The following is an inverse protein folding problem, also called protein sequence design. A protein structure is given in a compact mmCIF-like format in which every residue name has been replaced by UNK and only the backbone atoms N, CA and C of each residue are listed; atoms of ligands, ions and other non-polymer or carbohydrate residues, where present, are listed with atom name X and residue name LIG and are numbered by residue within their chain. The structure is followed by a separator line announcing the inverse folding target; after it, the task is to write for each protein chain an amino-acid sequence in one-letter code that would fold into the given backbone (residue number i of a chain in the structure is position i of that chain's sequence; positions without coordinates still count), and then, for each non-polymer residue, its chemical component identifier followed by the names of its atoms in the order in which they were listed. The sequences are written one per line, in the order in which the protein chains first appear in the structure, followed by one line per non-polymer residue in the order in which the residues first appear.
data_IF_638657853104
#
_entry.id   IF_638657853104
#
_cell.length_a   1.000
_cell.length_b   1.000
_cell.length_c   1.000
_cell.angle_alpha   90.00
_cell.angle_beta   90.00
_cell.angle_gamma   90.00
#
_symmetry.space_group_name_H-M   'P 1'
#
loop_
_entity.id
_entity.type
_entity.pdbx_description
1 polymer ?
#
# COMPACT_ATOMS: atom_id res chain seq x y z
N UNK A 1 -3.98 8.79 -19.37
CA UNK A 1 -3.52 8.62 -17.34
C UNK A 1 -1.79 7.96 -17.77
N UNK A 2 -1.25 8.19 -17.18
CA UNK A 2 0.26 7.61 -16.73
C UNK A 2 -0.19 5.75 -16.00
N UNK A 3 -1.23 5.99 -15.51
CA UNK A 3 -1.61 4.44 -15.01
C UNK A 3 -1.74 3.17 -16.24
N UNK A 4 -2.51 3.85 -17.39
CA UNK A 4 -3.33 3.25 -18.47
C UNK A 4 -2.07 2.97 -19.76
N UNK A 5 -2.48 1.34 -19.49
CA UNK A 5 -1.75 0.57 -21.07
C UNK A 5 -2.40 0.95 -22.19
N UNK A 6 -1.50 0.33 -23.29
CA UNK A 6 -1.76 0.90 -24.36
C UNK A 6 -3.07 -0.64 -24.43
N UNK A 7 -2.88 -1.67 -24.12
CA UNK A 7 -4.43 -2.53 -24.28
C UNK A 7 -6.02 -2.17 -23.46
N UNK A 8 -5.82 -0.89 -22.56
CA UNK A 8 -6.81 -0.73 -21.46
C UNK A 8 -6.40 -0.96 -20.71
N UNK A 9 -5.56 -1.52 -19.87
CA UNK A 9 -5.41 -2.07 -18.52
C UNK A 9 -4.30 -1.07 -17.84
N UNK A 10 -4.92 -1.23 -16.29
CA UNK A 10 -4.42 -0.05 -15.74
C UNK A 10 -3.30 -0.78 -14.91
N UNK A 11 -2.09 0.14 -14.85
CA UNK A 11 -1.01 -0.53 -14.05
C UNK A 11 -1.21 0.71 -12.63
N UNK A 12 -1.52 -0.61 -11.50
CA UNK A 12 -1.58 0.06 -10.13
C UNK A 12 -0.47 -0.50 -9.33
N UNK A 13 0.45 0.29 -8.62
CA UNK A 13 1.25 0.36 -7.25
C UNK A 13 1.04 0.70 -6.34
N UNK A 14 0.67 -0.21 -4.97
CA UNK A 14 0.56 0.21 -4.20
C UNK A 14 1.61 -0.39 -3.09
N UNK A 15 1.92 0.32 -1.47
CA UNK A 15 2.89 -0.20 -0.81
C UNK A 15 2.15 -0.33 0.78
N UNK A 16 2.48 -1.53 1.16
CA UNK A 16 1.63 -1.53 2.42
C UNK A 16 3.04 -1.04 3.52
N UNK A 17 2.50 0.02 4.42
CA UNK A 17 3.36 0.03 5.44
C UNK A 17 3.25 -0.60 6.78
N UNK A 18 4.29 -1.47 7.53
CA UNK A 18 4.05 -1.61 8.27
C UNK A 18 5.36 -1.06 9.39
N UNK A 19 5.18 -1.11 11.22
CA UNK A 19 5.90 -0.68 11.73
C UNK A 19 7.16 -1.62 12.26
N UNK A 20 6.54 -3.29 12.22
CA UNK A 20 7.68 -4.30 12.42
C UNK A 20 7.98 -5.08 11.44
N UNK A 21 8.94 -5.30 11.56
CA UNK A 21 9.51 -6.64 10.85
C UNK A 21 8.23 -8.03 11.03
N UNK A 22 7.92 -8.33 12.05
CA UNK A 22 7.34 -9.35 12.58
C UNK A 22 5.60 -8.98 11.49
N UNK A 23 5.44 -8.06 11.35
CA UNK A 23 4.12 -7.30 10.90
C UNK A 23 4.81 -7.74 9.55
N UNK A 24 5.50 -7.54 8.86
CA UNK A 24 6.41 -7.50 7.97
C UNK A 24 5.90 -9.27 7.34
N UNK A 25 6.56 -10.15 8.54
CA UNK A 25 6.27 -11.35 7.96
C UNK A 25 4.68 -11.80 7.85
N UNK A 26 4.19 -11.47 8.44
CA UNK A 26 2.60 -11.45 8.49
C UNK A 26 1.86 -11.36 7.31
N UNK A 27 1.97 -10.52 7.22
CA UNK A 27 1.58 -9.62 5.65
C UNK A 27 1.71 -10.55 4.51
N UNK A 28 2.95 -10.93 4.42
CA UNK A 28 3.82 -11.27 3.59
C UNK A 28 2.85 -12.79 3.38
N UNK A 29 3.42 -13.40 4.46
CA UNK A 29 2.68 -14.98 4.89
C UNK A 29 3.88 -16.28 4.37
N UNK A 30 3.65 -17.43 4.55
CA UNK A 30 4.11 -18.43 4.11
C UNK A 30 4.62 -18.61 2.90
N UNK A 31 5.78 -18.19 2.40
CA UNK A 31 5.98 -18.16 0.66
C UNK A 31 5.12 -16.83 -0.10
N UNK A 32 4.85 -16.08 0.72
CA UNK A 32 4.07 -15.09 -0.35
C UNK A 32 2.61 -15.19 -0.08
N UNK A 33 1.91 -16.20 0.51
CA UNK A 33 0.38 -16.77 0.51
C UNK A 33 -0.42 -15.37 0.42
N UNK A 34 -0.01 -15.01 1.93
CA UNK A 34 -0.94 -13.90 2.56
C UNK A 34 -1.19 -12.85 1.40
N UNK A 35 -0.26 -12.36 1.23
CA UNK A 35 0.28 -11.01 -0.03
C UNK A 35 -0.48 -11.39 -1.14
N UNK A 36 -0.38 -12.74 -1.86
CA UNK A 36 -1.06 -12.95 -2.96
C UNK A 36 -2.63 -12.81 -2.84
N UNK A 37 -2.90 -12.98 -1.40
CA UNK A 37 -4.57 -13.25 -1.07
C UNK A 37 -4.74 -12.07 -1.13
N UNK A 38 -4.10 -10.77 -0.32
CA UNK A 38 -4.42 -9.45 0.11
C UNK A 38 -4.61 -8.81 -1.33
N UNK A 39 -3.60 -9.14 -2.65
CA UNK A 39 -3.21 -8.48 -3.74
C UNK A 39 -4.39 -8.80 -4.72
N UNK A 40 -5.01 -10.13 -4.84
CA UNK A 40 -6.20 -10.57 -4.83
C UNK A 40 -7.50 -10.11 -5.13
N UNK A 41 -7.56 -9.91 -3.96
CA UNK A 41 -8.82 -9.49 -3.14
C UNK A 41 -8.57 -7.93 -3.39
N UNK A 42 -7.83 -7.20 -3.41
CA UNK A 42 -7.60 -5.78 -3.67
C UNK A 42 -8.00 -5.51 -5.36
N UNK A 43 -7.48 -6.43 -6.20
CA UNK A 43 -7.13 -5.68 -7.71
C UNK A 43 -8.84 -6.09 -7.61
N UNK A 44 -9.82 -7.23 -7.28
CA UNK A 44 -11.26 -7.31 -7.36
C UNK A 44 -11.51 -6.16 -7.04
N UNK A 45 -11.67 -5.71 -6.00
CA UNK A 45 -12.29 -4.41 -5.77
C UNK A 45 -12.28 -3.25 -6.46
N UNK A 46 -10.86 -3.07 -7.03
CA UNK A 46 -10.11 -2.12 -7.60
C UNK A 46 -10.78 -1.68 -9.35
N UNK A 47 -10.57 -2.84 -9.72
CA UNK A 47 -11.11 -3.41 -11.31
C UNK A 47 -12.64 -3.19 -11.19
N UNK A 48 -13.84 -3.69 -9.91
CA UNK A 48 -15.01 -2.91 -9.88
C UNK A 48 -15.37 -1.65 -9.57
N UNK A 49 -14.83 -1.13 -8.93
CA UNK A 49 -14.54 0.99 -8.84
C UNK A 49 -13.93 1.21 -10.12
N UNK A 50 -13.41 0.56 -11.20
CA UNK A 50 -12.88 1.28 -12.02
C UNK A 50 -13.82 0.78 -13.45
N UNK A 51 -14.20 -0.20 -13.31
CA UNK A 51 -15.08 -1.16 -14.31
C UNK A 51 -13.70 -1.00 -15.81
N UNK A 52 -12.81 -1.75 -14.89
CA UNK A 52 -11.51 -2.05 -15.87
C UNK A 52 -10.39 -2.68 -15.10
N UNK A 53 -9.78 -3.49 -16.31
CA UNK A 53 -8.71 -4.59 -16.00
C UNK A 53 -7.65 -3.80 -15.32
N UNK A 54 -7.03 -4.22 -14.37
CA UNK A 54 -6.11 -3.78 -13.41
C UNK A 54 -4.95 -4.75 -13.39
N UNK A 55 -3.70 -4.48 -13.67
CA UNK A 55 -2.87 -5.09 -13.34
C UNK A 55 -1.72 -4.45 -11.65
N UNK A 56 -2.20 -5.24 -10.77
CA UNK A 56 -1.94 -4.58 -8.93
C UNK A 56 -0.47 -5.08 -8.89
N UNK A 57 0.66 -4.05 -8.30
CA UNK A 57 1.55 -4.76 -7.43
C UNK A 57 1.94 -4.09 -6.32
N UNK A 58 1.96 -5.13 -5.02
CA UNK A 58 1.88 -4.72 -3.94
C UNK A 58 3.18 -4.65 -3.48
N UNK A 59 3.65 -3.90 -2.53
CA UNK A 59 5.20 -3.88 -1.98
C UNK A 59 4.52 -4.03 -0.41
N UNK A 60 5.77 -4.63 0.75
CA UNK A 60 5.87 -4.25 1.82
C UNK A 60 7.04 -3.59 2.22
N UNK A 61 6.77 -2.80 2.94
CA UNK A 61 7.91 -2.03 3.46
C UNK A 61 7.33 -1.53 5.21
N UNK A 62 8.76 -1.49 5.84
CA UNK A 62 8.99 -1.77 7.16
C UNK A 62 9.26 0.06 7.27
N UNK A 63 8.80 0.87 8.29
CA UNK A 63 9.15 2.12 8.88
C UNK A 63 8.93 1.90 10.24
N UNK A 64 10.07 1.43 11.05
CA UNK A 64 10.21 1.29 12.24
C UNK A 64 10.33 2.62 13.27
N UNK A 65 10.83 3.73 12.34
CA UNK A 65 10.94 5.02 13.08
C UNK A 65 9.52 5.81 12.86
N UNK A 66 8.34 4.93 12.86
CA UNK A 66 6.44 5.72 11.93
C UNK A 66 5.96 6.82 13.00
N UNK A 67 6.37 6.42 14.29
CA UNK A 67 6.22 6.98 15.27
C UNK A 67 6.78 8.32 15.66
N UNK A 68 8.13 8.28 15.54
CA UNK A 68 8.97 9.35 15.57
C UNK A 68 8.84 10.53 14.53
N UNK A 69 8.23 9.64 13.06
CA UNK A 69 7.64 10.34 12.18
C UNK A 69 6.73 11.80 12.19
N UNK A 70 5.46 11.32 13.40
CA UNK A 70 4.56 11.47 13.66
C UNK A 70 4.64 12.57 15.07
N UNK A 71 5.50 12.47 15.64
CA UNK A 71 6.30 13.49 16.79
C UNK A 71 6.96 14.63 15.96
N UNK A 72 7.45 14.20 14.78
CA UNK A 72 8.43 15.58 13.95
C UNK A 72 7.44 16.39 13.83
N UNK A 73 6.24 15.85 12.89
CA UNK A 73 5.05 16.41 12.31
C UNK A 73 4.03 17.54 13.48
N UNK A 74 4.24 16.63 14.67
CA UNK A 74 3.49 17.89 15.39
C UNK A 74 4.14 19.14 15.80
N UNK A 75 5.50 18.45 15.90
CA UNK A 75 6.63 19.55 16.40
C UNK A 75 6.58 20.72 15.42
N UNK A 76 6.69 20.61 14.28
CA UNK A 76 6.38 21.46 13.27
C UNK A 76 5.48 22.11 13.25
N UNK A 77 4.46 21.93 14.51
CA UNK A 77 2.90 23.08 14.14
C UNK A 77 1.93 22.29 12.89
N UNK A 78 2.80 21.81 12.19
CA UNK A 78 1.64 21.77 10.99
C UNK A 78 -0.01 21.40 11.39
N UNK A 79 0.49 21.32 11.70
CA UNK A 79 -0.32 21.32 12.19
C UNK A 79 -1.18 21.60 12.70
N UNK A 80 -0.72 21.62 12.71
CA UNK A 80 -1.09 22.33 12.83
C UNK A 80 -1.91 22.31 13.20
N UNK A 81 -1.82 22.04 12.90
CA UNK A 81 -2.46 21.92 12.97
C UNK A 81 -2.74 22.08 13.14
N UNK A 82 -2.68 21.64 13.86
CA UNK A 82 -2.51 21.50 13.67
C UNK A 82 -2.76 20.91 14.01
N UNK A 83 -2.68 20.73 13.59
CA UNK A 83 -2.41 19.68 13.44
C UNK A 83 -2.98 20.41 13.67
#
# INVERSE_FOLDING_TARGET
SDLERDNGIFDIEATIVCERDSHKGIIIGKGGAMLKKIGTAARIEIENLMDAKVNLKLWVKVRKEWRDSELYIKNYGYDKRDI
#
